data_IF_907482056369
#
_entry.id   IF_907482056369
#
_cell.length_a   1.000
_cell.length_b   1.000
_cell.length_c   1.000
_cell.angle_alpha   90.00
_cell.angle_beta   90.00
_cell.angle_gamma   90.00
#
_symmetry.space_group_name_H-M   'P 1'
#
loop_
_entity.id
_entity.type
_entity.pdbx_description
1 polymer ?
#
# COMPACT_ATOMS: atom_id res chain seq x y z
N UNK A 1 3.20 8.88 -10.98
CA UNK A 1 1.89 8.79 -10.72
C UNK A 1 0.86 9.55 -10.51
N UNK A 2 -0.81 9.02 -11.22
CA UNK A 2 -1.97 9.88 -11.25
C UNK A 2 -2.28 10.24 -10.33
N UNK A 3 -2.90 11.74 -10.13
CA UNK A 3 -3.64 11.96 -8.77
C UNK A 3 -5.20 12.33 -8.78
N UNK A 4 -6.27 12.23 -8.63
CA UNK A 4 -7.84 12.14 -8.61
C UNK A 4 -8.46 12.87 -7.12
N UNK A 5 -9.16 13.35 -7.43
CA UNK A 5 -9.89 13.98 -5.94
C UNK A 5 -11.54 13.75 -6.25
N UNK A 6 -12.34 12.68 -5.17
CA UNK A 6 -14.14 12.32 -5.49
C UNK A 6 -14.45 13.13 -4.11
N UNK A 7 -13.92 13.60 -3.43
CA UNK A 7 -14.61 14.42 -2.31
C UNK A 7 -13.57 15.53 -1.70
N UNK A 8 -14.18 16.57 -1.26
CA UNK A 8 -13.31 17.65 -0.52
C UNK A 8 -12.79 16.78 0.42
N UNK A 9 -11.38 17.52 0.40
CA UNK A 9 -10.38 17.09 1.47
C UNK A 9 -9.53 15.58 1.36
N UNK A 10 -10.08 14.77 0.31
CA UNK A 10 -9.65 13.25 -0.18
C UNK A 10 -8.87 13.56 -1.37
N UNK A 11 -7.44 13.57 -1.47
CA UNK A 11 -6.73 13.01 -2.69
C UNK A 11 -6.20 11.86 -2.81
N UNK A 12 -6.73 11.04 -4.15
CA UNK A 12 -6.75 9.63 -4.67
C UNK A 12 -4.86 9.92 -5.26
N UNK A 13 -4.09 8.58 -4.93
CA UNK A 13 -2.56 8.60 -5.94
C UNK A 13 -3.17 7.35 -6.29
N UNK A 14 -2.86 7.04 -7.64
CA UNK A 14 -3.33 5.91 -8.59
C UNK A 14 -1.51 5.46 -9.00
N UNK A 15 -1.21 4.11 -8.62
CA UNK A 15 -0.33 3.65 -8.88
C UNK A 15 -0.36 2.66 -10.59
N UNK A 16 0.60 2.92 -11.45
CA UNK A 16 0.53 2.71 -12.57
C UNK A 16 2.16 1.71 -12.80
N UNK A 17 1.65 0.40 -12.99
CA UNK A 17 2.66 -0.35 -13.65
C UNK A 17 2.60 -1.74 -14.27
N UNK A 18 1.82 -1.65 -15.16
CA UNK A 18 1.18 -2.33 -16.15
C UNK A 18 1.94 -3.64 -16.40
N UNK A 19 3.21 -3.86 -15.91
CA UNK A 19 3.71 -5.23 -15.97
C UNK A 19 4.03 -5.83 -14.37
N UNK A 20 3.51 -5.28 -13.61
CA UNK A 20 3.01 -5.75 -12.25
C UNK A 20 1.42 -5.86 -11.93
N UNK A 21 0.94 -4.22 -12.15
CA UNK A 21 -0.93 -4.22 -12.15
C UNK A 21 -1.18 -4.38 -13.38
N UNK A 22 -1.88 -5.56 -14.38
CA UNK A 22 -2.31 -5.41 -15.61
C UNK A 22 -4.03 -4.90 -15.22
N UNK A 23 -4.13 -5.25 -14.24
CA UNK A 23 -5.70 -4.80 -14.25
C UNK A 23 -6.00 -5.32 -12.68
N UNK A 24 -7.09 -4.69 -12.97
CA UNK A 24 -8.00 -4.66 -11.02
C UNK A 24 -8.33 -6.15 -10.46
N UNK A 25 -7.45 -6.37 -9.47
CA UNK A 25 -7.97 -7.86 -9.19
C UNK A 25 -7.32 -8.81 -9.93
N UNK A 26 -6.01 -8.84 -10.44
CA UNK A 26 -5.65 -9.28 -11.49
C UNK A 26 -4.86 -10.92 -10.93
N UNK A 27 -5.79 -12.45 -11.21
CA UNK A 27 -5.18 -13.91 -11.19
C UNK A 27 -3.86 -13.82 -10.55
N UNK A 28 -3.28 -13.75 -9.57
CA UNK A 28 -1.72 -13.83 -9.48
C UNK A 28 -1.30 -15.07 -8.13
N UNK A 29 -0.28 -15.40 -8.28
CA UNK A 29 0.03 -16.58 -7.20
C UNK A 29 1.51 -16.69 -7.08
N UNK A 30 1.72 -17.41 -6.02
CA UNK A 30 3.00 -17.72 -6.01
C UNK A 30 3.98 -16.35 -5.84
N UNK A 31 5.04 -16.26 -6.57
CA UNK A 31 5.78 -15.43 -7.07
C UNK A 31 5.51 -14.33 -7.69
N UNK A 32 4.28 -13.63 -8.31
CA UNK A 32 3.80 -13.01 -8.96
C UNK A 32 3.16 -12.35 -7.91
N UNK A 33 2.10 -12.84 -6.74
CA UNK A 33 1.64 -12.60 -6.31
C UNK A 33 2.50 -11.53 -4.85
N UNK A 34 3.86 -12.15 -5.18
CA UNK A 34 4.72 -11.80 -3.79
C UNK A 34 5.33 -10.39 -4.32
N UNK A 35 5.28 -10.38 -5.92
CA UNK A 35 5.95 -9.08 -6.93
C UNK A 35 4.95 -8.02 -7.10
N UNK A 36 3.58 -8.32 -6.84
CA UNK A 36 2.64 -7.61 -6.74
C UNK A 36 2.72 -6.98 -4.99
N UNK A 37 2.47 -7.81 -4.34
CA UNK A 37 2.16 -6.77 -2.82
C UNK A 37 3.55 -6.38 -2.30
N UNK A 38 4.74 -6.39 -3.15
CA UNK A 38 5.86 -5.81 -2.77
C UNK A 38 6.14 -4.48 -3.32
N UNK A 39 5.81 -4.68 -4.91
CA UNK A 39 6.15 -2.99 -5.53
C UNK A 39 5.19 -2.47 -4.99
N UNK A 40 3.67 -2.65 -4.94
CA UNK A 40 2.57 -2.41 -4.10
C UNK A 40 3.15 -1.28 -3.18
N UNK A 41 3.73 -2.11 -2.12
CA UNK A 41 4.20 -1.76 -0.91
C UNK A 41 4.82 -0.43 -0.95
N UNK A 42 6.00 -0.95 -1.34
CA UNK A 42 7.37 0.10 -1.57
C UNK A 42 7.12 1.13 -2.46
N UNK A 43 6.22 1.28 -3.56
CA UNK A 43 5.77 2.71 -4.08
C UNK A 43 4.90 3.62 -3.54
N UNK A 44 4.04 3.24 -3.01
CA UNK A 44 3.05 3.10 -1.65
C UNK A 44 3.66 4.26 -0.79
N UNK A 45 4.90 3.67 0.06
CA UNK A 45 5.49 4.18 0.98
C UNK A 45 6.67 5.40 0.27
N UNK A 46 7.10 5.31 -1.10
CA UNK A 46 7.80 5.53 -1.94
C UNK A 46 6.98 7.95 -2.44
N UNK A 47 5.67 7.53 -2.19
CA UNK A 47 5.00 8.72 -2.98
C UNK A 47 5.12 9.45 -1.96
N UNK A 48 5.37 9.17 0.01
CA UNK A 48 4.76 9.81 0.73
C UNK A 48 6.11 10.78 0.90
N UNK A 49 7.93 9.80 0.34
CA UNK A 49 8.72 10.05 0.42
C UNK A 49 8.94 11.30 -0.67
N UNK A 50 8.38 11.30 -1.46
CA UNK A 50 8.58 12.20 -2.91
C UNK A 50 7.99 13.48 -2.63
N UNK A 51 6.82 12.98 -2.19
CA UNK A 51 5.85 14.11 -1.91
C UNK A 51 6.46 14.90 -0.64
N UNK A 52 7.22 14.82 0.25
CA UNK A 52 8.07 15.28 1.52
C UNK A 52 6.95 15.56 2.47
N UNK A 53 6.06 14.56 2.29
CA UNK A 53 4.49 14.32 3.17
C UNK A 53 4.60 13.52 4.07
N UNK A 54 4.85 13.10 5.37
CA UNK A 54 5.09 11.73 5.76
C UNK A 54 3.26 11.72 6.94
N UNK A 55 2.92 10.85 6.76
CA UNK A 55 1.42 10.95 7.56
C UNK A 55 2.08 10.43 8.83
N UNK A 56 1.32 10.86 9.80
CA UNK A 56 0.96 10.52 11.39
C UNK A 56 0.63 9.02 11.32
N UNK A 57 -0.69 9.06 10.70
CA UNK A 57 -1.26 7.63 10.34
C UNK A 57 -1.41 7.07 9.32
N UNK A 58 -0.90 5.54 8.77
CA UNK A 58 -1.40 5.11 7.62
C UNK A 58 -2.75 4.05 7.94
N UNK A 59 -3.75 4.19 7.42
CA UNK A 59 -4.43 2.49 7.37
C UNK A 59 -4.07 1.58 6.10
N UNK A 60 -3.90 0.55 6.58
CA UNK A 60 -4.46 -0.46 5.12
C UNK A 60 -4.96 -1.63 5.42
N UNK A 61 -5.79 -1.72 4.34
CA UNK A 61 -6.97 -2.34 4.12
C UNK A 61 -6.28 -3.66 3.20
N UNK A 62 -6.58 -4.70 3.88
CA UNK A 62 -7.20 -6.19 3.29
C UNK A 62 -5.21 -6.49 2.88
N UNK A 63 -5.24 -7.79 2.34
CA UNK A 63 -3.81 -8.48 1.84
C UNK A 63 -3.57 -7.96 0.73
N UNK A 64 -3.83 -7.03 -0.17
CA UNK A 64 -3.35 -6.64 -1.47
C UNK A 64 -1.60 -5.19 -0.54
N UNK A 65 -2.16 -4.63 0.74
CA UNK A 65 -1.55 -3.59 1.27
C UNK A 65 -0.74 -4.41 2.38
N UNK A 66 -0.85 -5.68 2.68
CA UNK A 66 -0.62 -5.92 4.38
C UNK A 66 1.46 -5.22 4.48
N UNK A 67 2.21 -5.67 3.23
CA UNK A 67 3.39 -5.67 3.42
C UNK A 67 3.70 -4.03 3.39
N UNK A 68 2.66 -3.07 3.23
CA UNK A 68 3.23 -1.55 3.82
C UNK A 68 3.55 -1.58 5.01
N UNK A 69 2.98 -1.88 6.18
CA UNK A 69 3.40 -1.48 7.27
C UNK A 69 4.45 -1.97 7.58
N UNK A 70 4.49 -3.83 6.61
CA UNK A 70 6.34 -4.02 7.18
C UNK A 70 7.66 -3.36 6.57
N UNK A 71 7.62 -3.18 5.58
CA UNK A 71 8.55 -2.89 5.03
C UNK A 71 9.19 -1.18 5.42
N UNK A 72 7.85 -0.20 6.29
CA UNK A 72 8.49 0.51 6.90
C UNK A 72 8.65 0.14 7.91
N UNK A 73 8.07 -0.18 8.97
CA UNK A 73 9.32 -0.80 10.39
C UNK A 73 10.34 -1.45 10.29
N UNK A 74 10.24 -2.46 9.08
CA UNK A 74 11.55 -2.92 8.74
C UNK A 74 12.72 -1.83 8.57
N UNK A 75 12.45 -0.41 8.62
CA UNK A 75 13.64 0.61 7.93
C UNK A 75 13.99 0.37 6.28
N UNK A 76 12.82 -0.17 5.73
CA UNK A 76 13.33 0.30 3.61
C UNK A 76 13.57 1.36 3.87
N UNK A 77 12.79 2.09 4.37
CA UNK A 77 13.07 3.64 3.78
C UNK A 77 13.74 4.27 4.73
N UNK A 78 14.73 3.67 6.05
CA UNK A 78 15.63 3.58 6.90
C UNK A 78 14.36 4.52 8.48
N UNK A 79 14.78 5.78 8.69
CA UNK A 79 14.05 6.12 10.17
C UNK A 79 12.81 6.83 10.19
N UNK A 80 12.56 7.18 8.05
CA UNK A 80 11.02 7.98 7.25
C UNK A 80 10.23 7.86 8.49
N UNK A 81 9.69 6.22 8.35
CA UNK A 81 8.08 6.03 9.36
C UNK A 81 8.50 6.29 10.97
N UNK A 82 9.67 6.64 11.57
CA UNK A 82 9.53 5.95 13.04
C UNK A 82 8.32 6.34 13.37
N UNK A 83 7.88 7.15 13.38
CA UNK A 83 7.14 8.52 14.09
C UNK A 83 5.38 8.15 12.97
N UNK A 84 5.63 6.82 12.28
CA UNK A 84 3.61 6.89 11.51
C UNK A 84 3.56 5.59 12.20
N UNK A 85 2.21 5.58 12.67
CA UNK A 85 1.19 4.81 13.30
C UNK A 85 0.50 3.93 12.10
N UNK A 86 0.69 2.60 11.86
CA UNK A 86 0.03 2.33 11.16
C UNK A 86 -1.39 1.21 12.03
N UNK A 87 -2.38 1.56 11.03
CA UNK A 87 -3.50 -0.41 11.48
C UNK A 87 -3.52 -0.67 10.18
N UNK A 88 -3.97 -2.00 10.55
CA UNK A 88 -4.20 -2.96 9.57
C UNK A 88 -5.71 -3.93 9.26
N UNK A 89 -6.52 -3.25 8.80
CA UNK A 89 -7.97 -4.07 8.39
C UNK A 89 -7.87 -5.08 7.78
N UNK A 90 -8.30 -5.90 8.48
CA UNK A 90 -8.18 -7.86 7.92
C UNK A 90 -10.08 -8.19 7.72
N UNK A 91 -10.07 -8.95 6.79
CA UNK A 91 -11.91 -8.68 6.30
C UNK A 91 -11.83 -10.25 6.87
N UNK A 92 -10.93 -11.07 7.09
CA UNK A 92 -11.08 -12.45 6.53
C UNK A 92 -10.77 -13.53 8.21
N UNK A 93 -10.87 -12.89 9.12
CA UNK A 93 -11.62 -13.15 10.42
C UNK A 93 -12.52 -14.08 10.63
N UNK A 94 -13.53 -14.01 9.95
CA UNK A 94 -14.87 -14.90 9.59
C UNK A 94 -14.43 -15.95 8.17
N UNK A 95 -14.30 -17.52 9.17
CA UNK A 95 -13.81 -18.69 8.00
C UNK A 95 -15.17 -18.49 7.20
N UNK A 96 -16.35 -17.85 7.44
CA UNK A 96 -17.74 -17.77 6.19
C UNK A 96 -17.27 -16.72 5.35
N UNK A 97 -16.37 -15.25 5.17
CA UNK A 97 -15.69 -14.67 4.75
C UNK A 97 -14.67 -14.89 3.61
N UNK A 98 -15.02 -14.87 2.32
CA UNK A 98 -14.40 -15.58 1.13
C UNK A 98 -14.92 -17.02 0.58
#
# INVERSE_FOLDING_TARGET
VHTGSVVPGVKLFFLHCASVFPHIYPDVYGLEQIRFISTFAKATLEIFCYLRQIPPLIVTNDWPTCLIPAYAKRKFFGNVFDSTIFYHLVHNLDPGYE
#
